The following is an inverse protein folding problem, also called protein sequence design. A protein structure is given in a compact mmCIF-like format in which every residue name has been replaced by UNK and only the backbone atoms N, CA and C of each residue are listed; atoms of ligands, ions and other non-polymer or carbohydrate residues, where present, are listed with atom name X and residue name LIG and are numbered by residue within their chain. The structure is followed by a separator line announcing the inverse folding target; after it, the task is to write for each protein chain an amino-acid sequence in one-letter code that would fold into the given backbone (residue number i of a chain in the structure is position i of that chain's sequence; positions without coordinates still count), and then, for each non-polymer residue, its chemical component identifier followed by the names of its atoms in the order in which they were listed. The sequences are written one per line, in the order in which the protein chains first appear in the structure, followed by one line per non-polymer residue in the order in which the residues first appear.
data_IF_539338198041
#
_entry.id   IF_539338198041
#
_cell.length_a   1.000
_cell.length_b   1.000
_cell.length_c   1.000
_cell.angle_alpha   90.00
_cell.angle_beta   90.00
_cell.angle_gamma   90.00
#
_symmetry.space_group_name_H-M   'P 1'
#
loop_
_entity.id
_entity.type
_entity.pdbx_description
1 polymer ?
#
# COMPACT_ATOMS: atom_id res chain seq x y z
N UNK A 1 -55.27 2.91 -34.03
CA UNK A 1 -55.02 3.74 -33.96
C UNK A 1 -54.40 4.38 -35.07
N UNK A 2 -54.38 5.81 -35.51
CA UNK A 2 -54.41 6.60 -36.45
C UNK A 2 -52.83 7.02 -37.08
N UNK A 3 -52.29 7.28 -37.86
CA UNK A 3 -50.72 7.76 -38.02
C UNK A 3 -50.29 9.23 -37.30
N UNK A 4 -51.17 9.96 -37.08
CA UNK A 4 -51.66 11.40 -36.32
C UNK A 4 -51.17 10.81 -34.80
N UNK A 5 -51.95 9.93 -34.13
CA UNK A 5 -51.29 9.79 -32.69
C UNK A 5 -50.17 8.97 -32.60
N UNK A 6 -49.59 8.38 -33.45
CA UNK A 6 -48.47 7.73 -33.72
C UNK A 6 -47.22 8.38 -33.45
N UNK A 7 -47.44 9.85 -34.88
CA UNK A 7 -46.76 11.12 -34.86
C UNK A 7 -46.33 11.98 -33.48
N UNK A 8 -47.78 12.26 -32.39
CA UNK A 8 -47.73 12.39 -30.95
C UNK A 8 -47.20 11.95 -30.15
N UNK A 9 -47.43 10.45 -30.13
CA UNK A 9 -46.73 9.42 -29.22
C UNK A 9 -44.80 9.49 -29.67
N UNK A 10 -44.60 9.67 -30.80
CA UNK A 10 -42.92 9.98 -31.11
C UNK A 10 -42.46 10.86 -30.63
N UNK A 11 -43.12 11.94 -30.89
CA UNK A 11 -42.60 13.80 -30.07
C UNK A 11 -42.71 13.68 -28.80
N UNK A 12 -43.93 13.11 -28.02
CA UNK A 12 -43.42 12.78 -26.50
C UNK A 12 -43.03 12.03 -25.93
N UNK A 13 -42.50 10.89 -26.45
CA UNK A 13 -41.09 10.19 -26.33
C UNK A 13 -40.00 10.81 -26.65
N UNK A 14 -39.29 11.52 -27.65
CA UNK A 14 -38.49 12.46 -27.73
C UNK A 14 -38.55 13.50 -26.67
N UNK A 15 -39.32 13.97 -26.31
CA UNK A 15 -39.32 14.81 -25.02
C UNK A 15 -38.98 14.36 -24.20
N UNK A 16 -39.55 13.04 -23.68
CA UNK A 16 -39.08 12.70 -22.37
C UNK A 16 -37.85 11.79 -22.26
N UNK A 17 -37.46 11.74 -23.60
CA UNK A 17 -36.05 11.02 -23.69
C UNK A 17 -34.77 12.13 -23.27
N UNK A 18 -35.30 13.69 -23.92
CA UNK A 18 -34.17 14.55 -23.32
C UNK A 18 -33.94 14.91 -22.06
N UNK A 19 -35.39 15.26 -21.39
CA UNK A 19 -35.48 15.29 -20.02
C UNK A 19 -34.70 14.19 -19.02
N UNK A 20 -35.02 13.40 -19.51
CA UNK A 20 -34.22 12.06 -18.49
C UNK A 20 -32.70 12.02 -18.80
N UNK A 21 -32.16 12.21 -20.09
CA UNK A 21 -30.66 12.68 -20.21
C UNK A 21 -30.17 13.93 -19.82
N UNK A 22 -31.09 15.41 -19.65
CA UNK A 22 -30.46 16.15 -18.64
C UNK A 22 -30.69 15.76 -17.45
N UNK A 23 -32.02 15.13 -17.10
CA UNK A 23 -31.28 15.02 -15.32
C UNK A 23 -30.50 13.85 -14.96
N UNK A 24 -30.05 13.08 -15.80
CA UNK A 24 -29.24 11.86 -16.08
C UNK A 24 -27.49 12.78 -15.71
N UNK A 25 -27.77 13.77 -16.38
CA UNK A 25 -26.28 14.44 -16.80
C UNK A 25 -26.02 15.42 -15.36
N UNK A 26 -27.39 16.04 -15.00
CA UNK A 26 -27.06 16.88 -13.45
C UNK A 26 -26.90 16.02 -12.70
N UNK A 27 -27.33 14.83 -12.55
CA UNK A 27 -27.44 13.94 -10.95
C UNK A 27 -25.92 13.33 -11.17
N UNK A 28 -25.35 12.69 -12.45
CA UNK A 28 -24.37 12.29 -12.45
C UNK A 28 -23.17 13.27 -12.23
N UNK A 29 -23.00 15.05 -12.66
CA UNK A 29 -22.50 15.61 -12.05
C UNK A 29 -22.46 15.82 -10.45
N UNK A 30 -23.28 16.10 -9.77
CA UNK A 30 -23.67 15.80 -8.60
C UNK A 30 -22.93 14.63 -7.79
N UNK A 31 -23.00 13.52 -8.15
CA UNK A 31 -22.56 12.09 -7.65
C UNK A 31 -20.71 12.48 -8.05
N UNK A 32 -20.50 12.97 -9.00
CA UNK A 32 -19.12 12.95 -9.14
C UNK A 32 -18.54 13.96 -8.32
N UNK A 33 -19.35 15.13 -8.02
CA UNK A 33 -18.64 16.12 -6.99
C UNK A 33 -18.76 15.87 -5.83
N UNK A 34 -19.91 15.17 -5.25
CA UNK A 34 -19.52 14.41 -3.91
C UNK A 34 -18.72 13.46 -3.19
N UNK A 35 -18.68 12.61 -4.42
CA UNK A 35 -17.40 11.44 -4.32
C UNK A 35 -16.00 12.30 -4.54
N UNK A 36 -15.72 13.31 -5.02
CA UNK A 36 -15.07 13.83 -4.99
C UNK A 36 -14.43 14.49 -3.26
N UNK A 37 -15.38 15.39 -3.08
CA UNK A 37 -15.50 15.53 -1.77
C UNK A 37 -15.12 14.57 -0.40
N UNK A 38 -15.96 13.55 -0.73
CA UNK A 38 -15.50 12.32 -0.06
C UNK A 38 -14.51 12.17 0.02
N UNK A 39 -13.88 11.45 -0.78
CA UNK A 39 -12.06 11.80 -0.91
C UNK A 39 -11.61 12.40 -0.14
N UNK A 40 -11.58 13.54 -0.37
CA UNK A 40 -10.84 14.96 -0.05
C UNK A 40 -11.02 14.85 2.00
N UNK A 41 -12.46 14.36 1.96
CA UNK A 41 -12.48 14.75 3.36
C UNK A 41 -11.85 13.29 4.00
N UNK A 42 -12.35 12.24 3.78
CA UNK A 42 -11.69 11.03 4.02
C UNK A 42 -9.66 10.85 4.24
N UNK A 43 -9.48 11.67 2.54
CA UNK A 43 -7.65 11.74 3.09
C UNK A 43 -7.57 12.95 3.92
N UNK A 44 -7.97 13.57 4.31
CA UNK A 44 -8.02 14.86 5.15
C UNK A 44 -8.29 14.05 6.97
N UNK A 45 -8.91 12.82 6.89
CA UNK A 45 -9.18 12.55 8.27
C UNK A 45 -8.31 11.48 8.44
N UNK A 46 -7.90 10.30 7.43
CA UNK A 46 -6.53 9.38 7.68
C UNK A 46 -5.40 10.18 7.09
N UNK A 47 -5.35 10.21 5.86
CA UNK A 47 -3.91 10.58 5.31
C UNK A 47 -3.16 11.64 6.00
N UNK A 48 -3.60 12.76 7.29
CA UNK A 48 -2.60 13.66 8.04
C UNK A 48 -2.28 12.80 9.08
N UNK A 49 -2.38 11.35 10.02
CA UNK A 49 -2.19 10.71 10.57
C UNK A 49 -0.72 9.52 9.84
N UNK A 50 0.00 9.90 9.01
CA UNK A 50 1.01 8.85 8.41
C UNK A 50 2.06 9.54 9.59
N UNK A 51 2.23 10.86 9.19
CA UNK A 51 3.57 11.80 9.31
C UNK A 51 3.25 12.20 11.13
N UNK A 52 2.34 12.48 11.38
CA UNK A 52 2.31 13.09 12.45
C UNK A 52 2.52 12.37 14.21
N UNK A 53 3.87 11.67 14.17
CA UNK A 53 4.31 11.02 15.30
C UNK A 53 5.10 12.53 15.84
N UNK A 54 4.51 12.96 16.91
CA UNK A 54 5.35 13.96 17.46
C UNK A 54 6.37 13.32 17.99
N UNK A 55 7.69 13.98 17.76
CA UNK A 55 9.25 13.86 18.01
C UNK A 55 9.13 13.33 19.00
N UNK A 56 9.54 12.29 20.00
CA UNK A 56 9.15 11.72 21.23
C UNK A 56 10.88 12.19 21.39
N UNK A 57 11.48 12.95 22.54
CA UNK A 57 12.75 13.10 22.57
C UNK A 57 13.59 11.97 22.49
N UNK A 58 13.06 10.62 22.96
CA UNK A 58 13.44 9.39 23.21
C UNK A 58 13.99 8.85 21.45
N UNK A 59 12.72 9.35 20.43
CA UNK A 59 13.41 8.68 19.13
C UNK A 59 14.50 9.25 18.31
N UNK A 60 14.24 10.51 18.71
CA UNK A 60 15.63 11.60 17.89
C UNK A 60 16.94 11.32 18.71
N UNK A 61 16.72 10.20 20.06
CA UNK A 61 18.15 10.05 20.63
C UNK A 61 18.57 8.30 20.36
N UNK A 62 17.75 7.84 19.34
CA UNK A 62 18.04 6.23 19.12
C UNK A 62 19.03 5.73 18.68
N UNK A 63 19.82 6.81 17.75
CA UNK A 63 20.90 6.86 16.91
C UNK A 63 22.09 7.49 17.16
N UNK A 64 21.58 8.15 18.50
CA UNK A 64 22.77 9.32 19.16
C UNK A 64 24.49 8.74 19.46
N UNK A 65 24.46 7.53 19.86
CA UNK A 65 25.78 6.84 20.36
C UNK A 65 26.80 7.23 19.94
N UNK A 66 27.11 7.41 18.46
CA UNK A 66 28.53 8.26 18.38
C UNK A 66 28.89 9.46 18.81
N UNK A 67 27.50 10.68 19.17
CA UNK A 67 28.20 11.75 19.04
C UNK A 67 27.71 11.92 21.17
N UNK A 68 27.13 10.96 21.05
CA UNK A 68 27.33 10.52 23.08
C UNK A 68 28.70 9.98 23.95
N UNK A 69 29.34 9.37 22.53
CA UNK A 69 30.38 8.34 23.15
C UNK A 69 31.70 9.55 22.51
N UNK A 70 31.41 10.18 21.64
CA UNK A 70 32.98 11.24 21.11
C UNK A 70 33.34 12.26 22.29
N UNK A 71 34.61 12.02 22.10
CA UNK A 71 35.57 12.43 22.78
C UNK A 71 36.70 13.28 21.71
N UNK A 72 36.27 14.76 21.89
CA UNK A 72 36.85 15.63 20.65
C UNK A 72 37.99 16.13 21.40
N UNK A 73 38.64 15.98 22.25
CA UNK A 73 39.54 15.98 23.48
C UNK A 73 40.46 14.92 22.71
N UNK A 74 40.25 14.11 22.16
CA UNK A 74 41.35 12.84 21.52
C UNK A 74 41.82 13.30 20.41
N UNK A 75 43.05 13.02 19.76
CA UNK A 75 43.34 12.84 18.19
C UNK A 75 43.26 12.23 17.56
N UNK A 76 42.07 13.00 16.38
CA UNK A 76 42.24 12.14 15.40
C UNK A 76 43.21 11.30 14.80
N UNK A 77 42.64 9.70 14.72
CA UNK A 77 43.57 8.76 14.41
C UNK A 77 44.28 9.21 12.53
N UNK A 78 45.72 9.01 12.61
CA UNK A 78 46.23 9.38 11.27
C UNK A 78 45.58 8.36 10.37
N UNK A 79 45.35 8.72 9.42
CA UNK A 79 43.94 7.89 8.01
C UNK A 79 45.31 7.71 7.06
N UNK A 80 45.48 6.31 7.40
CA UNK A 80 45.98 5.45 6.23
C UNK A 80 45.46 5.37 5.17
N UNK A 81 45.39 6.04 3.89
CA UNK A 81 45.13 5.63 2.62
C UNK A 81 45.57 4.38 2.23
N UNK A 82 45.03 2.93 2.62
CA UNK A 82 45.10 1.46 1.27
C UNK A 82 45.14 1.60 0.20
N UNK A 83 45.99 1.88 -0.77
CA UNK A 83 45.61 1.37 -2.40
C UNK A 83 45.72 0.01 -2.66
N UNK A 84 44.76 -0.78 -2.99
CA UNK A 84 44.74 -2.04 -3.47
C UNK A 84 44.31 -1.96 -5.03
N UNK A 85 44.82 -3.25 -5.36
CA UNK A 85 43.99 -2.91 -6.80
C UNK A 85 43.43 -4.67 -7.05
N UNK A 86 42.10 -4.51 -7.03
CA UNK A 86 41.17 -5.46 -7.96
C UNK A 86 40.76 -5.33 -8.66
N UNK A 87 40.91 -6.71 -9.21
CA UNK A 87 40.59 -7.06 -10.18
C UNK A 87 38.71 -7.41 -10.65
N UNK A 88 37.90 -6.27 -10.57
CA UNK A 88 36.85 -6.17 -10.78
C UNK A 88 36.34 -7.69 -11.84
N UNK A 89 35.94 -8.85 -10.85
CA UNK A 89 34.88 -9.96 -11.49
C UNK A 89 33.43 -9.61 -12.20
N UNK A 90 33.54 -9.90 -13.12
CA UNK A 90 32.34 -9.42 -14.14
C UNK A 90 30.89 -10.44 -13.39
N UNK A 91 30.75 -9.75 -12.26
CA UNK A 91 29.45 -10.58 -11.55
C UNK A 91 28.19 -9.98 -12.00
N UNK A 92 27.39 -10.32 -12.68
CA UNK A 92 26.37 -10.70 -13.15
C UNK A 92 25.23 -11.42 -11.64
N UNK A 93 25.35 -10.02 -10.51
CA UNK A 93 24.81 -10.49 -9.24
C UNK A 93 22.90 -10.28 -9.94
N UNK A 94 22.85 -11.30 -10.54
CA UNK A 94 21.36 -12.00 -10.67
C UNK A 94 21.36 -12.85 -9.73
N UNK A 95 20.93 -12.59 -8.49
CA UNK A 95 20.75 -13.28 -7.34
C UNK A 95 19.71 -14.59 -7.92
N UNK A 96 19.54 -15.72 -8.31
CA UNK A 96 18.09 -16.53 -8.77
C UNK A 96 17.75 -16.99 -7.28
N UNK A 97 16.64 -15.88 -7.17
CA UNK A 97 15.29 -16.36 -6.12
C UNK A 97 14.95 -17.02 -6.00
N UNK A 98 14.74 -18.75 -7.48
CA UNK A 98 13.58 -18.78 -7.84
C UNK A 98 13.93 -20.41 -6.68
N UNK A 99 15.00 -20.57 -6.32
CA UNK A 99 15.37 -21.56 -5.22
C UNK A 99 15.46 -21.58 -3.92
N UNK A 100 14.87 -20.02 -3.60
CA UNK A 100 14.28 -19.61 -2.08
C UNK A 100 13.30 -20.61 -1.17
N UNK A 101 13.52 -21.24 -0.50
CA UNK A 101 12.93 -22.08 0.37
C UNK A 101 11.41 -20.99 1.24
N UNK A 102 10.06 -20.92 0.81
CA UNK A 102 9.44 -20.11 0.49
C UNK A 102 8.33 -20.97 1.91
N UNK A 103 7.90 -20.75 2.86
CA UNK A 103 7.50 -21.14 4.24
C UNK A 103 5.75 -20.48 3.96
N UNK A 104 5.01 -21.63 3.64
CA UNK A 104 3.17 -21.33 3.82
C UNK A 104 2.90 -21.59 5.27
N UNK A 105 2.93 -20.54 5.93
CA UNK A 105 1.98 -20.51 7.52
C UNK A 105 0.54 -20.34 6.87
N UNK A 106 -0.30 -21.19 7.74
CA UNK A 106 -1.86 -21.41 7.52
C UNK A 106 -2.22 -21.24 8.90
N UNK A 107 -2.95 -20.11 8.95
CA UNK A 107 -3.80 -19.43 10.17
C UNK A 107 -5.54 -19.71 10.30
N UNK A 108 -5.68 -20.94 10.60
CA UNK A 108 -7.54 -21.23 10.15
C UNK A 108 -8.08 -21.08 11.55
N UNK A 109 -9.00 -20.39 11.87
CA UNK A 109 -9.94 -20.00 12.88
C UNK A 109 -10.40 -21.55 13.27
N UNK A 110 -10.79 -22.02 14.49
CA UNK A 110 -11.58 -23.28 14.82
C UNK A 110 -13.02 -23.45 13.93
N UNK A 111 -13.33 -24.17 13.75
CA UNK A 111 -14.43 -24.41 12.72
C UNK A 111 -16.02 -23.53 13.67
N UNK A 112 -15.97 -23.57 14.65
CA UNK A 112 -17.02 -22.96 15.93
C UNK A 112 -16.43 -21.32 16.02
N UNK A 113 -15.45 -20.58 15.24
CA UNK A 113 -15.59 -19.49 14.73
C UNK A 113 -15.74 -19.07 13.83
N UNK A 114 -15.68 -19.65 12.97
CA UNK A 114 -15.78 -19.22 11.33
C UNK A 114 -17.22 -18.88 10.64
N UNK A 115 -18.11 -18.32 11.99
CA UNK A 115 -19.10 -18.04 11.85
C UNK A 115 -19.14 -16.40 12.39
N UNK A 116 -19.92 -15.53 11.14
CA UNK A 116 -20.21 -14.21 11.40
C UNK A 116 -20.71 -13.38 12.98
N UNK A 117 -20.62 -13.05 13.73
CA UNK A 117 -21.36 -12.67 14.92
C UNK A 117 -22.31 -11.90 14.57
N UNK A 118 -22.59 -10.89 13.53
CA UNK A 118 -23.49 -9.88 13.12
C UNK A 118 -24.60 -10.33 12.02
N UNK A 119 -24.36 -11.01 11.49
CA UNK A 119 -25.07 -11.91 10.27
C UNK A 119 -25.31 -13.35 10.66
N UNK A 120 -24.63 -14.55 11.30
CA UNK A 120 -24.33 -15.54 11.63
C UNK A 120 -24.20 -16.24 9.97
N UNK A 121 -23.17 -15.97 9.20
CA UNK A 121 -22.85 -16.10 7.66
C UNK A 121 -21.22 -16.99 7.98
N UNK A 122 -20.67 -17.53 7.19
CA UNK A 122 -19.53 -17.83 6.96
C UNK A 122 -18.55 -16.74 6.84
N UNK A 123 -17.54 -17.13 7.79
CA UNK A 123 -16.37 -15.55 7.78
C UNK A 123 -15.59 -15.99 6.39
N UNK A 124 -15.38 -15.07 5.47
CA UNK A 124 -14.52 -14.98 4.88
C UNK A 124 -13.09 -15.15 4.90
N UNK A 125 -12.67 -15.73 4.17
CA UNK A 125 -10.85 -16.24 4.31
C UNK A 125 -10.39 -14.98 3.68
N UNK A 126 -9.51 -14.03 4.89
CA UNK A 126 -8.44 -13.46 4.30
C UNK A 126 -7.12 -13.40 4.25
N UNK A 127 -6.77 -13.16 2.70
CA UNK A 127 -5.28 -13.61 2.11
C UNK A 127 -4.42 -14.12 3.05
N UNK A 128 -3.32 -15.27 2.20
CA UNK A 128 -2.46 -16.07 2.51
C UNK A 128 -1.21 -14.74 2.91
N UNK A 129 -0.52 -15.00 3.96
CA UNK A 129 0.37 -14.40 4.35
C UNK A 129 1.86 -15.11 3.62
N UNK A 130 2.44 -14.88 3.34
CA UNK A 130 4.12 -15.18 2.36
C UNK A 130 5.09 -14.55 3.17
N UNK A 131 5.60 -15.64 3.86
CA UNK A 131 7.01 -15.33 4.48
C UNK A 131 8.71 -15.85 3.61
N UNK A 132 9.10 -15.07 3.34
CA UNK A 132 10.39 -15.01 2.36
C UNK A 132 11.52 -15.27 3.63
N UNK A 133 12.00 -16.30 3.91
CA UNK A 133 13.25 -16.60 5.50
C UNK A 133 14.16 -15.75 4.54
N UNK A 134 14.98 -15.00 5.78
CA UNK A 134 15.60 -13.70 5.53
C UNK A 134 17.33 -14.67 5.68
N UNK A 135 18.14 -14.64 4.42
CA UNK A 135 19.20 -15.05 4.16
C UNK A 135 20.06 -14.94 5.81
N UNK A 136 20.41 -15.90 6.54
CA UNK A 136 21.66 -15.94 7.44
C UNK A 136 22.87 -15.67 6.39
N UNK A 137 23.23 -14.78 6.61
CA UNK A 137 24.87 -14.73 5.72
C UNK A 137 26.12 -15.47 6.62
N UNK A 138 25.68 -16.49 7.10
CA UNK A 138 26.72 -17.18 8.57
C UNK A 138 27.51 -18.13 8.16
N UNK A 139 27.46 -18.54 6.83
CA UNK A 139 27.85 -19.30 6.28
C UNK A 139 28.35 -19.75 4.62
N UNK A 140 29.17 -18.47 4.73
CA UNK A 140 29.92 -18.76 3.54
C UNK A 140 31.73 -19.32 4.03
N UNK A 141 31.70 -20.10 3.48
CA UNK A 141 32.77 -21.16 3.31
C UNK A 141 34.74 -20.01 3.23
N UNK A 142 35.32 -20.07 4.09
CA UNK A 142 35.92 -18.64 4.18
C UNK A 142 37.14 -19.50 3.31
N UNK A 143 36.93 -18.78 1.65
CA UNK A 143 38.24 -19.76 0.39
C UNK A 143 39.44 -18.27 0.67
#
# INVERSE_FOLDING_TARGET
MTIEELQERCVQLEKLCMQLEQQNAELTAKLNWFMEQFRLSKKRQFGVSSERTEPLPEQLLLFNEAEVEARPEEREPDLETITYQRRKGRTRREMNLEDLPVEVVEHRLPEEEQVCPACGGPLHEMSTELLSPEIRLDNLPNS
#
